data_IF_450237423473
#
_entry.id   IF_450237423473
#
_cell.length_a   1.000
_cell.length_b   1.000
_cell.length_c   1.000
_cell.angle_alpha   90.00
_cell.angle_beta   90.00
_cell.angle_gamma   90.00
#
_symmetry.space_group_name_H-M   'P 1'
#
loop_
_entity.id
_entity.type
_entity.pdbx_description
1 polymer ?
#
# COMPACT_ATOMS: atom_id res chain seq x y z
N UNK A 1 28.07 -26.76 3.47
CA UNK A 1 29.34 -25.99 3.01
C UNK A 1 30.35 -26.44 4.36
N UNK A 2 31.55 -25.58 3.48
CA UNK A 2 33.31 -26.32 4.08
C UNK A 2 33.46 -25.27 5.08
N UNK A 3 34.00 -25.83 6.29
CA UNK A 3 34.15 -24.50 7.48
C UNK A 3 35.67 -23.77 6.62
N UNK A 4 36.09 -24.29 5.91
CA UNK A 4 37.45 -23.17 5.81
C UNK A 4 36.53 -22.63 4.16
N UNK A 5 35.25 -22.36 3.87
CA UNK A 5 34.89 -21.36 2.79
C UNK A 5 34.42 -19.88 3.62
N UNK A 6 33.61 -20.34 4.59
CA UNK A 6 33.65 -19.24 5.77
C UNK A 6 34.84 -18.47 6.39
N UNK A 7 35.86 -19.17 6.88
CA UNK A 7 36.64 -18.86 7.20
C UNK A 7 37.61 -17.63 6.67
N UNK A 8 37.81 -18.43 4.72
CA UNK A 8 37.72 -17.42 3.66
C UNK A 8 36.97 -16.20 3.76
N UNK A 9 35.22 -16.20 3.72
CA UNK A 9 34.30 -15.44 3.67
C UNK A 9 34.87 -14.09 4.66
N UNK A 10 34.69 -14.49 5.77
CA UNK A 10 35.10 -13.90 6.77
C UNK A 10 36.22 -13.02 6.60
N UNK A 11 37.17 -13.03 6.54
CA UNK A 11 38.74 -12.44 5.77
C UNK A 11 38.58 -11.98 4.95
N UNK A 12 37.62 -12.05 3.86
CA UNK A 12 38.00 -11.10 2.86
C UNK A 12 36.30 -10.16 3.55
N UNK A 13 35.70 -10.07 4.53
CA UNK A 13 35.14 -8.88 4.66
C UNK A 13 35.48 -8.44 6.16
N UNK A 14 36.71 -9.10 6.48
CA UNK A 14 37.64 -8.02 7.39
C UNK A 14 38.39 -7.22 7.08
N UNK A 15 38.59 -7.12 5.30
CA UNK A 15 39.42 -6.28 4.33
C UNK A 15 38.75 -5.73 3.23
N UNK A 16 37.60 -5.28 3.62
CA UNK A 16 36.85 -4.81 2.96
C UNK A 16 36.60 -5.41 1.33
N UNK A 17 37.19 -6.29 1.37
CA UNK A 17 36.75 -6.94 -0.11
C UNK A 17 35.61 -7.75 -0.36
N UNK A 18 34.64 -7.16 -0.35
CA UNK A 18 33.16 -7.64 -0.77
C UNK A 18 32.62 -7.98 -1.93
N UNK A 19 33.19 -7.23 -3.01
CA UNK A 19 32.68 -7.99 -4.50
C UNK A 19 33.56 -9.52 -4.52
N UNK A 20 34.77 -9.74 -4.03
CA UNK A 20 35.24 -11.30 -3.76
C UNK A 20 34.15 -11.93 -3.00
N UNK A 21 33.71 -11.32 -2.25
CA UNK A 21 32.25 -12.22 -1.35
C UNK A 21 31.44 -12.34 -2.06
N UNK A 22 31.15 -11.39 -3.17
CA UNK A 22 29.63 -11.61 -4.00
C UNK A 22 30.41 -12.82 -4.72
N UNK A 23 31.46 -12.52 -5.69
CA UNK A 23 31.82 -13.19 -6.83
C UNK A 23 32.29 -14.75 -6.06
N UNK A 24 32.71 -15.18 -5.28
CA UNK A 24 32.88 -16.50 -4.43
C UNK A 24 31.46 -17.86 -4.08
N UNK A 25 30.82 -16.50 -3.83
CA UNK A 25 29.50 -16.79 -3.42
C UNK A 25 28.19 -17.14 -4.55
N UNK A 26 28.55 -16.40 -5.53
CA UNK A 26 27.64 -16.49 -6.93
C UNK A 26 28.56 -17.40 -7.36
N UNK A 27 29.26 -18.01 -7.62
CA UNK A 27 30.10 -19.25 -8.56
C UNK A 27 29.36 -20.39 -7.83
N UNK A 28 28.43 -20.46 -6.44
CA UNK A 28 27.80 -21.62 -6.06
C UNK A 28 26.43 -21.46 -6.93
N UNK A 29 26.06 -22.84 -7.65
CA UNK A 29 24.75 -22.55 -7.96
C UNK A 29 23.79 -22.44 -6.84
N UNK A 30 22.64 -21.71 -7.28
CA UNK A 30 21.50 -20.97 -5.77
C UNK A 30 20.94 -22.31 -5.35
N UNK A 31 20.92 -23.39 -6.10
CA UNK A 31 19.88 -24.21 -5.07
C UNK A 31 21.42 -24.82 -3.73
N UNK A 32 22.69 -24.77 -4.17
CA UNK A 32 23.23 -25.17 -3.38
C UNK A 32 23.85 -24.09 -1.74
N UNK A 33 23.35 -23.06 -2.55
CA UNK A 33 23.69 -21.25 -1.24
C UNK A 33 22.87 -21.64 -0.39
N UNK A 34 23.21 -22.07 1.18
CA UNK A 34 22.24 -22.49 2.30
C UNK A 34 22.66 -20.47 3.04
N UNK A 35 21.23 -20.92 3.96
CA UNK A 35 21.29 -19.66 4.88
C UNK A 35 22.90 -18.62 4.83
N UNK A 36 23.29 -19.28 5.55
CA UNK A 36 24.74 -18.55 6.07
C UNK A 36 25.75 -18.25 4.71
N UNK A 37 25.38 -18.68 3.83
CA UNK A 37 25.95 -18.24 2.55
C UNK A 37 25.36 -17.33 1.77
N UNK A 38 23.79 -17.12 1.76
CA UNK A 38 23.12 -16.00 1.92
C UNK A 38 22.90 -15.20 2.52
N UNK A 39 23.22 -15.08 3.65
CA UNK A 39 23.21 -13.87 4.58
C UNK A 39 24.72 -13.29 4.26
N UNK A 40 25.50 -13.69 4.14
CA UNK A 40 27.12 -13.55 3.69
C UNK A 40 26.87 -12.76 2.39
N UNK A 41 26.15 -13.08 1.52
CA UNK A 41 25.96 -12.45 -0.02
C UNK A 41 25.30 -11.14 0.52
N UNK A 42 24.34 -11.51 1.18
CA UNK A 42 23.31 -9.74 0.88
C UNK A 42 24.24 -8.75 2.33
N UNK A 43 25.12 -9.48 3.33
CA UNK A 43 25.87 -8.35 3.85
C UNK A 43 27.07 -7.60 3.33
N UNK A 44 27.47 -8.23 2.00
CA UNK A 44 28.57 -7.92 0.92
C UNK A 44 27.93 -6.81 0.10
N UNK A 45 26.45 -7.60 -0.34
CA UNK A 45 26.29 -6.35 -0.96
C UNK A 45 25.55 -5.19 -0.52
N UNK A 46 25.19 -5.43 0.60
CA UNK A 46 25.09 -4.32 1.56
C UNK A 46 26.35 -2.83 2.16
N UNK A 47 27.17 -3.86 2.16
CA UNK A 47 28.69 -2.82 1.97
C UNK A 47 29.26 -2.52 0.99
N UNK A 48 28.37 -3.40 -0.53
CA UNK A 48 28.60 -2.33 -1.35
C UNK A 48 27.79 -1.73 -1.82
N UNK A 49 26.49 -1.06 -1.21
CA UNK A 49 25.59 -0.13 -1.16
C UNK A 49 24.46 -0.54 -2.27
N UNK A 50 24.58 -1.76 -2.50
CA UNK A 50 23.62 -2.60 -3.38
C UNK A 50 22.59 -3.24 -2.66
N UNK A 51 21.69 -2.30 -1.77
CA UNK A 51 20.91 -2.35 -1.43
C UNK A 51 19.56 -3.58 -1.42
N UNK A 52 19.04 -2.54 -2.63
CA UNK A 52 18.25 -3.51 -3.19
C UNK A 52 18.13 -5.32 -3.59
N UNK A 53 19.71 -5.34 -4.32
CA UNK A 53 20.22 -6.86 -4.71
C UNK A 53 20.03 -8.01 -3.11
N UNK A 54 20.70 -6.81 -2.00
CA UNK A 54 20.80 -7.52 -0.95
C UNK A 54 19.43 -8.14 -0.23
N UNK A 55 18.35 -7.18 -0.36
CA UNK A 55 17.24 -6.87 -0.24
C UNK A 55 17.01 -8.47 -0.38
N UNK A 56 16.81 -8.82 -2.00
CA UNK A 56 16.16 -9.49 -2.87
C UNK A 56 17.25 -11.31 -2.24
N UNK A 57 18.25 -11.00 -1.73
CA UNK A 57 19.04 -12.35 -1.65
C UNK A 57 18.63 -13.15 0.12
N UNK A 58 18.20 -11.67 0.77
CA UNK A 58 17.81 -12.15 2.32
C UNK A 58 15.91 -12.05 2.08
N UNK A 59 15.68 -12.15 0.80
CA UNK A 59 13.70 -12.70 0.91
C UNK A 59 13.98 -14.15 0.31
N UNK A 60 14.89 -14.87 -0.22
CA UNK A 60 15.08 -16.06 -0.23
C UNK A 60 15.04 -16.88 0.84
N UNK A 61 16.21 -16.17 2.10
CA UNK A 61 15.99 -16.96 3.17
C UNK A 61 14.72 -16.53 4.49
N UNK A 62 13.85 -15.77 4.22
CA UNK A 62 13.18 -15.32 4.91
C UNK A 62 12.55 -16.02 6.23
N UNK A 63 11.99 -17.19 5.69
CA UNK A 63 11.35 -18.15 6.27
C UNK A 63 12.25 -18.81 7.48
N UNK A 64 13.49 -18.58 6.92
CA UNK A 64 14.57 -19.44 8.06
C UNK A 64 15.36 -18.03 9.12
N UNK A 65 14.92 -17.01 8.52
CA UNK A 65 15.25 -15.97 9.52
C UNK A 65 14.83 -15.29 10.01
N UNK A 66 13.51 -15.34 10.27
CA UNK A 66 12.49 -14.92 10.95
C UNK A 66 12.57 -14.68 12.54
N UNK A 67 13.26 -15.78 12.70
CA UNK A 67 13.95 -15.97 14.39
C UNK A 67 15.03 -15.32 14.59
N UNK A 68 15.71 -14.67 13.61
CA UNK A 68 17.04 -14.54 13.96
C UNK A 68 16.93 -12.51 13.56
N UNK A 69 17.91 -12.40 15.23
CA UNK A 69 17.52 -10.89 15.11
C UNK A 69 18.79 -10.06 13.84
N UNK A 70 19.58 -10.83 13.78
CA UNK A 70 20.34 -10.25 13.17
C UNK A 70 20.59 -10.26 11.49
N UNK A 71 19.79 -10.92 10.81
CA UNK A 71 18.99 -11.26 9.69
C UNK A 71 17.73 -9.89 9.38
N UNK A 72 17.08 -10.12 10.60
CA UNK A 72 16.21 -8.73 10.84
C UNK A 72 16.86 -7.35 10.85
N UNK A 73 18.07 -7.13 11.52
CA UNK A 73 19.18 -5.99 11.66
C UNK A 73 19.55 -5.77 9.84
N UNK A 74 19.61 -6.64 9.56
CA UNK A 74 20.24 -6.56 8.28
C UNK A 74 19.50 -5.99 7.13
N UNK A 75 18.21 -7.12 7.26
CA UNK A 75 17.09 -6.48 6.68
C UNK A 75 16.98 -4.54 6.88
N UNK A 76 16.77 -4.32 7.82
CA UNK A 76 16.49 -3.39 8.75
C UNK A 76 17.54 -2.12 7.90
N UNK A 77 18.92 -2.53 7.94
CA UNK A 77 19.85 -1.22 7.35
C UNK A 77 19.70 -1.23 6.04
N UNK A 78 19.52 -2.09 5.26
CA UNK A 78 19.01 -1.87 3.81
C UNK A 78 18.01 -1.39 3.68
N UNK A 79 17.20 -1.47 4.26
CA UNK A 79 16.05 -0.51 4.10
C UNK A 79 15.82 1.05 4.42
N UNK A 80 16.87 1.14 5.21
CA UNK A 80 17.29 2.53 5.88
C UNK A 80 18.51 3.07 5.03
N UNK A 81 19.18 2.64 4.09
CA UNK A 81 19.46 3.14 3.24
C UNK A 81 18.97 3.43 2.19
N UNK A 82 18.14 2.64 1.72
CA UNK A 82 16.68 2.84 0.62
C UNK A 82 16.18 4.33 0.92
N UNK A 83 15.86 4.78 1.97
CA UNK A 83 15.32 5.72 2.73
C UNK A 83 14.08 5.21 2.67
N UNK A 84 13.97 3.48 3.07
CA UNK A 84 12.32 3.46 3.13
C UNK A 84 12.14 2.77 4.65
N UNK A 85 12.01 4.21 5.35
CA UNK A 85 12.00 4.24 6.73
C UNK A 85 10.55 3.09 7.67
N UNK A 86 9.85 2.89 6.99
CA UNK A 86 8.88 2.20 7.13
C UNK A 86 9.13 0.64 7.54
N UNK A 87 9.19 0.20 6.69
CA UNK A 87 10.05 -0.76 6.61
C UNK A 87 11.45 -1.26 7.40
N UNK A 88 12.31 -0.22 7.34
CA UNK A 88 13.16 -0.63 8.12
C UNK A 88 12.50 -0.50 9.78
N UNK A 89 12.11 0.49 9.93
CA UNK A 89 11.68 0.40 11.73
C UNK A 89 10.41 -0.82 11.56
N UNK A 90 10.00 -1.64 11.09
CA UNK A 90 9.34 -2.52 11.38
C UNK A 90 10.78 -3.83 11.35
N UNK A 91 11.17 -3.75 10.23
CA UNK A 91 12.52 -4.84 11.01
C UNK A 91 13.51 -4.81 12.22
N UNK A 92 13.92 -3.43 12.21
CA UNK A 92 14.66 -3.15 13.62
C UNK A 92 13.85 -3.41 14.94
N UNK A 93 12.47 -3.25 14.59
CA UNK A 93 11.47 -3.75 15.86
C UNK A 93 11.40 -5.35 15.65
N UNK A 94 11.39 -6.24 15.66
CA UNK A 94 11.72 -7.23 15.41
C UNK A 94 13.02 -7.43 15.80
N UNK A 95 14.28 -6.96 15.60
CA UNK A 95 15.18 -7.21 15.74
C UNK A 95 15.52 -7.31 17.31
N UNK A 96 14.66 -6.21 17.85
CA UNK A 96 14.86 -5.79 19.42
C UNK A 96 14.21 -6.26 20.14
N UNK A 97 12.94 -7.15 19.49
CA UNK A 97 12.20 -7.89 20.03
C UNK A 97 12.49 -8.95 20.59
N UNK A 98 13.50 -10.21 19.42
CA UNK A 98 14.12 -10.69 19.52
C UNK A 98 15.72 -11.04 20.63
N UNK A 99 16.06 -9.50 20.28
CA UNK A 99 17.57 -9.88 21.26
C UNK A 99 17.51 -8.06 21.65
N UNK A 100 16.89 -7.91 22.95
CA UNK A 100 16.28 -6.60 23.23
C UNK A 100 17.44 -5.98 23.64
N UNK A 101 18.06 -4.82 23.93
CA UNK A 101 19.22 -4.19 24.37
C UNK A 101 20.63 -4.04 23.23
N UNK A 102 20.27 -4.32 22.13
CA UNK A 102 21.53 -4.35 21.08
C UNK A 102 21.18 -2.88 20.42
N UNK A 103 22.67 -1.74 21.24
CA UNK A 103 22.53 -0.79 20.76
C UNK A 103 22.83 -0.39 19.48
N UNK A 104 23.19 -1.03 18.31
CA UNK A 104 23.15 -0.37 17.24
C UNK A 104 21.63 -0.27 16.75
N UNK A 105 21.08 -1.47 16.98
CA UNK A 105 19.68 -1.55 16.97
C UNK A 105 18.63 -0.31 17.08
N UNK A 106 19.30 0.07 18.10
CA UNK A 106 18.22 1.05 19.14
C UNK A 106 18.51 2.37 18.79
N UNK A 107 20.06 2.64 18.44
CA UNK A 107 20.29 3.81 17.74
C UNK A 107 19.43 3.99 16.29
N UNK A 108 19.14 3.33 15.58
CA UNK A 108 18.42 3.12 14.21
C UNK A 108 17.30 3.42 14.73
N UNK A 109 16.43 2.51 15.17
CA UNK A 109 15.17 2.72 15.92
C UNK A 109 15.34 4.45 16.20
N UNK A 110 15.81 4.82 17.31
CA UNK A 110 15.96 6.30 17.83
C UNK A 110 15.43 7.40 17.10
N UNK A 111 17.17 6.90 16.04
CA UNK A 111 17.27 8.06 14.68
C UNK A 111 16.10 7.83 13.73
N UNK A 112 15.26 6.75 13.57
CA UNK A 112 14.21 6.89 12.74
C UNK A 112 12.62 7.23 13.33
N UNK A 113 13.00 6.89 14.51
CA UNK A 113 11.65 7.71 15.31
C UNK A 113 11.82 9.20 15.43
N UNK A 114 13.15 9.73 15.14
CA UNK A 114 12.94 10.98 16.11
C UNK A 114 13.25 11.75 14.31
N UNK A 115 13.28 11.38 13.19
CA UNK A 115 13.59 11.73 11.51
C UNK A 115 11.80 11.67 11.29
N UNK A 116 11.20 10.51 11.56
CA UNK A 116 9.62 10.44 11.25
C UNK A 116 8.87 11.14 12.54
N UNK A 117 9.36 11.76 13.96
CA UNK A 117 8.88 12.82 14.91
C UNK A 117 9.05 14.35 14.27
N UNK A 118 10.34 14.52 12.91
CA UNK A 118 10.48 15.65 12.84
C UNK A 118 9.69 15.41 11.53
N UNK A 119 9.26 14.61 10.93
CA UNK A 119 8.00 14.71 9.34
C UNK A 119 7.58 13.16 9.42
N UNK A 120 5.98 13.99 9.43
CA UNK A 120 4.74 13.54 9.93
C UNK A 120 4.86 11.80 9.70
N UNK A 121 5.07 11.10 10.90
CA UNK A 121 5.09 9.67 10.79
C UNK A 121 4.21 8.90 9.96
N UNK A 122 5.00 8.36 8.82
CA UNK A 122 4.42 7.19 8.24
C UNK A 122 4.48 5.60 8.82
N UNK A 123 3.87 5.18 9.01
CA UNK A 123 3.94 3.80 9.20
C UNK A 123 2.81 2.50 9.16
N UNK A 124 3.50 1.95 8.00
CA UNK A 124 3.25 0.30 7.97
C UNK A 124 1.96 -0.47 8.87
N UNK A 125 1.18 -1.07 7.66
CA UNK A 125 0.49 -2.29 7.53
C UNK A 125 0.58 -3.12 9.36
N UNK A 126 -0.92 -2.89 9.91
CA UNK A 126 -1.32 -3.89 10.76
C UNK A 126 -2.21 -4.55 9.42
N UNK A 127 -2.21 -5.96 8.98
CA UNK A 127 -2.72 -6.82 8.02
C UNK A 127 -4.09 -6.80 9.46
N UNK A 128 -5.17 -6.10 8.75
CA UNK A 128 -6.53 -6.09 9.57
C UNK A 128 -6.94 -7.19 8.65
N UNK A 129 -7.44 -8.54 9.82
CA UNK A 129 -8.21 -9.52 9.15
C UNK A 129 -9.67 -9.07 9.84
N UNK A 130 -10.23 -8.02 8.57
CA UNK A 130 -11.42 -8.01 8.61
C UNK A 130 -11.80 -9.31 7.97
N UNK A 131 -12.90 -9.77 8.73
CA UNK A 131 -13.38 -11.04 7.95
C UNK A 131 -14.81 -10.41 6.86
N UNK A 132 -14.20 -10.42 5.86
CA UNK A 132 -15.20 -9.42 4.70
C UNK A 132 -15.89 -11.04 4.66
N UNK A 133 -17.36 -11.22 5.11
CA UNK A 133 -18.64 -12.05 4.82
C UNK A 133 -18.53 -12.07 3.74
N UNK A 134 -17.92 -12.73 2.63
CA UNK A 134 -18.03 -12.94 1.11
C UNK A 134 -19.34 -14.15 0.92
N UNK A 135 -19.90 -14.51 1.83
CA UNK A 135 -21.23 -15.46 1.57
C UNK A 135 -22.68 -14.43 1.95
N UNK A 136 -22.72 -13.29 2.33
CA UNK A 136 -23.67 -12.44 2.21
C UNK A 136 -23.76 -11.28 1.02
N UNK A 137 -25.02 -11.89 0.23
CA UNK A 137 -25.72 -11.07 -0.56
C UNK A 137 -25.41 -9.74 -0.22
N UNK A 138 -25.06 -8.94 -0.47
CA UNK A 138 -24.77 -7.34 -0.21
C UNK A 138 -25.90 -6.64 -0.33
N UNK A 139 -27.01 -6.17 0.40
CA UNK A 139 -28.57 -6.16 -0.21
C UNK A 139 -28.16 -4.51 -0.56
N UNK A 140 -27.89 -4.02 -1.61
CA UNK A 140 -27.70 -2.52 -2.11
C UNK A 140 -29.22 -1.69 -2.41
N UNK A 141 -29.64 -2.09 -1.54
CA UNK A 141 -31.69 -1.64 -1.27
C UNK A 141 -31.34 -0.65 -0.76
N UNK A 142 -30.91 -0.07 -0.05
CA UNK A 142 -30.66 1.20 1.01
C UNK A 142 -29.01 1.21 1.05
N UNK A 143 -28.19 0.89 -0.12
CA UNK A 143 -26.70 1.80 -0.37
C UNK A 143 -26.98 3.09 -0.13
N UNK A 144 -27.81 3.85 -1.25
CA UNK A 144 -27.72 5.34 -1.16
C UNK A 144 -28.55 6.01 -0.25
N UNK A 145 -27.92 7.53 -0.48
CA UNK A 145 -28.90 8.23 0.38
C UNK A 145 -29.31 8.84 -1.05
N UNK A 146 -30.20 8.98 -1.47
CA UNK A 146 -31.52 9.56 -2.84
C UNK A 146 -31.92 10.71 -1.99
N UNK A 147 -31.17 11.74 -1.30
CA UNK A 147 -31.68 12.69 -1.33
C UNK A 147 -31.68 13.86 -2.57
N UNK A 148 -32.82 14.88 -2.47
CA UNK A 148 -32.67 15.44 -4.12
C UNK A 148 -31.48 15.89 -4.68
N UNK A 149 -30.80 16.83 -3.33
CA UNK A 149 -29.20 16.74 -3.75
C UNK A 149 -28.47 15.65 -4.18
N UNK A 150 -28.31 15.15 -4.12
CA UNK A 150 -27.73 13.57 -4.19
C UNK A 150 -28.45 12.94 -5.54
N UNK A 151 -29.37 12.99 -5.82
CA UNK A 151 -29.94 12.82 -7.46
C UNK A 151 -29.48 13.89 -8.42
N UNK A 152 -29.77 15.33 -8.23
CA UNK A 152 -29.03 16.49 -8.90
C UNK A 152 -27.76 16.51 -9.20
N UNK A 153 -27.09 15.76 -8.31
CA UNK A 153 -25.15 16.50 -8.27
C UNK A 153 -24.82 15.26 -8.79
N UNK A 154 -24.82 13.87 -7.92
CA UNK A 154 -24.22 12.98 -8.58
C UNK A 154 -24.78 11.62 -9.47
N UNK A 155 -25.96 11.34 -9.34
CA UNK A 155 -26.99 10.32 -10.05
C UNK A 155 -26.68 10.41 -11.72
N UNK A 156 -26.24 9.70 -12.24
CA UNK A 156 -26.36 10.00 -13.85
C UNK A 156 -28.05 8.55 -14.52
N UNK A 157 -27.47 8.60 -15.58
CA UNK A 157 -28.69 7.78 -16.58
C UNK A 157 -27.97 6.56 -16.00
N UNK A 158 -27.99 4.85 -16.11
CA UNK A 158 -27.67 4.31 -15.71
C UNK A 158 -27.14 3.70 -17.11
N UNK A 159 -25.76 3.17 -17.11
CA UNK A 159 -24.77 3.04 -18.25
C UNK A 159 -24.59 2.21 -18.83
N UNK A 160 -24.80 2.14 -20.36
CA UNK A 160 -24.64 1.24 -21.48
C UNK A 160 -23.40 0.47 -21.64
N UNK A 161 -23.60 -0.94 -22.27
CA UNK A 161 -22.29 -1.40 -22.42
C UNK A 161 -21.17 -0.55 -23.07
N UNK A 162 -21.97 0.43 -24.21
CA UNK A 162 -21.31 1.38 -24.90
C UNK A 162 -20.36 2.37 -24.09
N UNK A 163 -21.29 2.68 -23.47
CA UNK A 163 -20.91 4.26 -22.78
C UNK A 163 -19.84 3.39 -21.72
N UNK A 164 -19.93 2.72 -21.00
CA UNK A 164 -18.39 1.84 -20.14
C UNK A 164 -17.53 1.57 -21.19
N UNK A 165 -17.46 0.94 -22.19
CA UNK A 165 -16.21 0.99 -22.91
C UNK A 165 -15.81 2.14 -23.01
N UNK A 166 -16.55 3.16 -23.40
CA UNK A 166 -16.01 4.26 -23.90
C UNK A 166 -15.91 5.21 -22.79
N UNK A 167 -15.87 5.03 -21.76
CA UNK A 167 -15.30 5.35 -20.60
C UNK A 167 -13.89 4.79 -20.01
N UNK A 168 -13.90 3.74 -20.17
CA UNK A 168 -12.83 2.69 -19.95
C UNK A 168 -11.49 2.93 -21.01
N UNK A 169 -11.83 3.12 -22.12
CA UNK A 169 -11.16 3.71 -23.22
C UNK A 169 -10.31 5.29 -22.60
N UNK A 170 -11.34 6.46 -22.67
CA UNK A 170 -10.79 7.57 -22.08
C UNK A 170 -9.58 7.33 -20.70
N UNK A 171 -10.45 6.74 -20.05
CA UNK A 171 -9.73 6.87 -18.78
C UNK A 171 -7.98 5.35 -18.70
N UNK A 172 -8.33 4.84 -19.64
CA UNK A 172 -7.22 3.53 -19.79
C UNK A 172 -7.11 2.81 -19.08
N UNK A 173 -8.29 2.93 -18.46
CA UNK A 173 -8.27 1.55 -17.34
C UNK A 173 -9.39 0.63 -17.30
N UNK A 174 -9.73 -0.59 -17.41
CA UNK A 174 -10.31 -1.63 -17.04
C UNK A 174 -11.08 -1.53 -15.25
N UNK A 175 -12.39 -0.84 -15.39
CA UNK A 175 -13.35 -0.65 -14.25
C UNK A 175 -13.65 -2.07 -13.92
N UNK A 176 -13.70 -1.90 -12.25
CA UNK A 176 -13.71 -3.25 -11.13
C UNK A 176 -15.08 -3.74 -11.34
N UNK A 177 -15.14 -4.90 -11.67
CA UNK A 177 -16.48 -5.40 -12.08
C UNK A 177 -17.71 -5.18 -11.08
N UNK A 178 -17.41 -5.40 -9.93
CA UNK A 178 -18.34 -4.91 -8.85
C UNK A 178 -19.17 -3.79 -8.28
N UNK A 179 -17.61 -2.55 -9.17
CA UNK A 179 -18.08 -1.13 -9.52
C UNK A 179 -18.99 -1.08 -10.98
N UNK A 180 -18.90 -1.50 -12.01
CA UNK A 180 -19.14 -1.93 -13.21
C UNK A 180 -21.21 -2.25 -12.56
N UNK A 181 -21.47 -3.19 -11.57
CA UNK A 181 -22.63 -3.88 -11.33
C UNK A 181 -23.30 -3.05 -10.54
N UNK A 182 -22.79 -2.70 -9.80
CA UNK A 182 -23.43 -1.65 -8.82
C UNK A 182 -23.70 0.24 -9.88
N UNK A 183 -23.19 0.27 -10.39
CA UNK A 183 -23.25 1.77 -11.59
C UNK A 183 -24.82 1.20 -12.64
N UNK A 184 -24.50 -0.30 -12.78
CA UNK A 184 -26.00 -0.32 -13.48
C UNK A 184 -27.25 -0.62 -12.57
N UNK A 185 -27.34 -0.36 -11.73
CA UNK A 185 -28.41 -0.87 -10.64
C UNK A 185 -28.53 0.79 -10.37
N UNK A 186 -27.20 1.62 -9.76
CA UNK A 186 -27.49 3.31 -9.47
C UNK A 186 -25.71 3.56 -9.70
N UNK A 187 -26.52 4.67 -10.99
CA UNK A 187 -24.94 5.16 -11.69
C UNK A 187 -24.80 6.63 -10.92
N UNK A 188 -23.59 6.26 -9.75
CA UNK A 188 -23.27 6.94 -8.89
C UNK A 188 -23.88 7.80 -7.52
N UNK A 189 -23.19 8.67 -6.49
CA UNK A 189 -24.40 8.88 -5.46
C UNK A 189 -23.78 8.71 -3.97
N UNK A 190 -24.45 8.75 -3.03
CA UNK A 190 -23.67 9.06 -1.93
C UNK A 190 -24.14 7.83 -1.14
N UNK A 191 -23.37 7.20 -0.73
CA UNK A 191 -23.59 6.03 0.38
C UNK A 191 -24.30 6.64 1.68
N UNK A 192 -25.22 5.46 2.07
CA UNK A 192 -25.70 5.93 3.27
C UNK A 192 -24.39 6.03 4.51
N UNK A 193 -23.82 4.96 4.52
CA UNK A 193 -22.27 4.86 5.30
C UNK A 193 -21.11 5.02 4.36
N UNK A 194 -20.45 6.17 4.97
CA UNK A 194 -19.66 7.13 4.22
C UNK A 194 -18.22 6.61 4.63
N UNK A 195 -18.22 6.02 6.07
CA UNK A 195 -16.83 5.97 6.65
C UNK A 195 -16.10 4.66 6.32
N UNK A 196 -14.65 4.71 5.97
CA UNK A 196 -14.30 3.47 5.80
C UNK A 196 -13.15 3.37 7.10
N UNK A 197 -13.29 2.19 7.97
CA UNK A 197 -12.55 2.01 9.06
C UNK A 197 -10.77 2.37 8.92
N UNK A 198 -10.17 2.87 9.51
CA UNK A 198 -8.63 2.70 9.49
C UNK A 198 -8.02 2.92 10.52
N UNK A 199 -7.05 1.84 10.94
CA UNK A 199 -6.48 0.89 12.43
C UNK A 199 -6.13 2.04 13.51
N UNK A 200 -5.93 3.05 13.05
CA UNK A 200 -5.15 4.29 13.94
C UNK A 200 -5.74 5.93 13.87
N UNK A 201 -6.23 5.88 14.82
CA UNK A 201 -6.34 7.71 15.13
C UNK A 201 -5.40 8.20 16.15
N UNK A 202 -4.33 9.38 16.21
CA UNK A 202 -3.93 9.84 16.98
C UNK A 202 -5.18 10.35 18.11
N UNK A 203 -5.13 10.15 19.54
CA UNK A 203 -5.59 10.34 20.37
C UNK A 203 -7.13 9.21 21.05
N UNK A 204 -7.52 8.19 20.75
CA UNK A 204 -7.84 7.18 21.10
C UNK A 204 -9.38 7.31 20.66
N UNK A 205 -9.81 7.81 19.20
CA UNK A 205 -10.61 7.94 18.28
C UNK A 205 -9.84 6.51 17.18
N UNK A 206 -10.84 5.80 16.27
CA UNK A 206 -10.93 5.01 15.49
C UNK A 206 -10.37 5.51 14.27
N UNK A 207 -9.69 5.48 13.44
CA UNK A 207 -9.11 6.11 12.08
C UNK A 207 -9.90 5.79 11.35
N UNK A 208 -10.57 6.89 10.74
CA UNK A 208 -11.39 6.45 9.22
C UNK A 208 -11.13 7.74 7.93
N UNK A 209 -11.35 7.04 7.04
CA UNK A 209 -11.58 7.69 5.98
C UNK A 209 -13.08 8.14 4.93
N UNK A 210 -13.02 9.09 5.19
CA UNK A 210 -14.67 9.33 4.14
C UNK A 210 -14.65 9.67 3.38
N UNK A 211 -15.34 9.32 2.15
CA UNK A 211 -15.78 8.91 1.12
C UNK A 211 -17.25 9.69 0.63
N UNK A 212 -17.10 10.93 0.25
CA UNK A 212 -18.30 12.07 0.38
C UNK A 212 -19.44 11.37 -0.94
N UNK A 213 -18.60 10.52 -1.71
CA UNK A 213 -19.85 10.55 -3.14
C UNK A 213 -19.06 9.07 -3.71
N UNK A 214 -19.79 8.60 -4.54
CA UNK A 214 -18.66 7.44 -5.44
C UNK A 214 -19.23 7.90 -6.73
N UNK A 215 -18.18 8.51 -7.25
CA UNK A 215 -18.81 8.83 -8.76
C UNK A 215 -19.23 7.52 -9.67
N UNK A 216 -20.34 8.21 -10.39
CA UNK A 216 -21.15 7.45 -11.67
C UNK A 216 -20.01 7.51 -13.06
N UNK A 217 -20.41 6.52 -14.11
CA UNK A 217 -19.78 6.09 -15.26
C UNK A 217 -20.38 6.81 -16.27
N UNK A 218 -20.02 8.02 -16.51
CA UNK A 218 -20.09 9.35 -17.81
C UNK A 218 -19.35 10.12 -17.57
N UNK A 219 -19.98 11.04 -18.46
CA UNK A 219 -19.44 12.51 -17.94
C UNK A 219 -20.66 13.29 -18.63
N UNK A 220 -21.39 13.73 -18.40
CA UNK A 220 -22.59 14.46 -18.30
C UNK A 220 -22.76 15.28 -17.00
N UNK A 221 -22.12 14.82 -15.49
CA UNK A 221 -22.41 15.83 -14.46
C UNK A 221 -20.92 16.11 -14.57
N UNK A 222 -20.80 16.99 -13.54
CA UNK A 222 -19.40 17.53 -13.31
C UNK A 222 -18.87 16.51 -12.39
N UNK A 223 -19.44 15.94 -11.89
CA UNK A 223 -18.73 14.88 -10.97
C UNK A 223 -19.06 13.19 -10.83
N UNK A 224 -18.92 13.09 -12.15
CA UNK A 224 -18.62 11.94 -13.10
C UNK A 224 -17.36 11.30 -13.10
N UNK A 225 -17.03 10.38 -13.53
CA UNK A 225 -15.68 10.09 -14.06
C UNK A 225 -14.70 10.53 -15.17
N UNK A 226 -15.37 10.94 -16.04
CA UNK A 226 -15.18 11.33 -16.88
C UNK A 226 -15.74 13.43 -17.52
N UNK A 227 -15.73 13.68 -16.04
CA UNK A 227 -16.92 14.72 -16.22
C UNK A 227 -15.43 15.99 -15.44
N UNK A 228 -16.24 17.35 -15.65
CA UNK A 228 -15.44 18.35 -15.38
C UNK A 228 -14.65 18.04 -14.23
N UNK A 229 -14.57 17.44 -13.19
CA UNK A 229 -14.20 17.56 -11.81
C UNK A 229 -14.01 16.30 -11.48
N UNK A 230 -14.25 15.12 -12.53
CA UNK A 230 -13.79 13.48 -12.59
C UNK A 230 -12.37 12.95 -12.46
N UNK A 231 -11.85 12.07 -12.37
CA UNK A 231 -10.46 11.27 -11.89
C UNK A 231 -9.49 12.19 -12.91
N UNK A 232 -9.96 12.30 -14.19
CA UNK A 232 -8.70 12.93 -14.46
C UNK A 232 -8.14 14.68 -13.90
N UNK A 233 -9.69 15.37 -13.55
CA UNK A 233 -9.05 16.45 -13.39
C UNK A 233 -8.63 16.30 -12.14
N UNK A 234 -8.48 15.42 -10.90
CA UNK A 234 -8.41 15.03 -9.92
C UNK A 234 -6.90 14.45 -10.10
N UNK A 235 -6.81 14.10 -10.83
CA UNK A 235 -5.36 13.87 -11.02
C UNK A 235 -4.13 14.78 -11.98
N UNK A 236 -4.21 14.99 -12.71
CA UNK A 236 -3.57 16.18 -13.44
C UNK A 236 -3.80 17.43 -12.81
N UNK A 237 -4.80 17.99 -12.13
CA UNK A 237 -4.87 19.65 -11.66
C UNK A 237 -4.95 19.33 -10.04
N UNK A 238 -5.30 18.36 -9.23
CA UNK A 238 -5.15 17.84 -7.83
C UNK A 238 -3.56 17.28 -7.58
N UNK A 239 -2.68 17.38 -9.05
CA UNK A 239 -1.52 16.77 -8.61
C UNK A 239 -1.22 14.96 -7.26
N UNK A 240 -2.03 14.29 -7.91
CA UNK A 240 -2.38 13.49 -7.79
C UNK A 240 -1.59 12.17 -8.98
N UNK A 241 -1.15 11.26 -8.20
CA UNK A 241 -0.21 10.54 -8.76
C UNK A 241 -0.85 9.46 -9.83
N UNK A 242 -0.53 9.26 -10.94
CA UNK A 242 -1.30 8.75 -12.10
C UNK A 242 -1.08 7.38 -11.82
N UNK A 243 -1.72 6.46 -10.92
CA UNK A 243 -1.77 5.26 -10.59
C UNK A 243 -3.00 4.44 -10.88
N UNK A 244 -3.84 4.96 -11.28
CA UNK A 244 -5.04 4.14 -11.06
C UNK A 244 -6.17 5.37 -11.69
N UNK A 245 -7.42 5.36 -10.88
CA UNK A 245 -9.07 5.94 -11.60
C UNK A 245 -9.51 6.80 -10.03
N UNK A 246 -9.30 8.33 -10.07
CA UNK A 246 -9.90 8.46 -8.78
C UNK A 246 -11.96 8.07 -9.10
N UNK A 247 -12.22 7.48 -8.12
CA UNK A 247 -13.87 7.10 -8.18
C UNK A 247 -14.69 7.56 -7.21
N UNK A 248 -13.83 8.62 -6.50
CA UNK A 248 -14.66 8.92 -4.99
C UNK A 248 -14.63 10.34 -5.46
N UNK A 249 -15.55 11.44 -5.25
CA UNK A 249 -15.34 12.68 -4.98
C UNK A 249 -14.38 13.22 -4.18
N UNK A 250 -13.45 13.82 -4.24
CA UNK A 250 -12.24 14.16 -3.52
C UNK A 250 -12.80 15.55 -2.80
N UNK A 251 -13.09 15.53 -1.67
CA UNK A 251 -13.86 16.87 -0.58
C UNK A 251 -13.28 17.23 -0.39
N UNK A 252 -11.48 17.72 -0.33
CA UNK A 252 -11.03 18.87 0.25
C UNK A 252 -9.16 18.41 -0.47
N UNK A 253 -8.43 19.28 -0.05
CA UNK A 253 -6.91 19.68 -0.10
C UNK A 253 -6.34 18.06 0.75
N UNK A 254 -7.66 17.79 1.58
CA UNK A 254 -6.71 16.58 2.45
C UNK A 254 -6.26 15.13 1.94
N UNK A 255 -6.95 14.64 1.02
CA UNK A 255 -6.76 13.37 0.09
C UNK A 255 -7.82 12.97 -0.73
N UNK A 256 -7.92 12.17 -1.35
CA UNK A 256 -8.62 11.33 -2.31
C UNK A 256 -8.49 9.75 -2.08
N UNK A 257 -9.56 9.35 -2.08
CA UNK A 257 -9.71 7.32 -1.68
C UNK A 257 -9.60 6.82 -3.75
N UNK A 258 -9.05 6.01 -3.82
CA UNK A 258 -8.93 5.75 -5.52
C UNK A 258 -8.11 4.24 -5.76
N UNK A 259 -8.74 3.71 -6.70
CA UNK A 259 -8.00 2.64 -7.43
C UNK A 259 -6.63 2.64 -7.58
N UNK A 260 -6.06 2.22 -7.30
CA UNK A 260 -4.57 1.22 -8.01
C UNK A 260 -4.41 0.66 -8.29
N UNK A 261 -3.70 0.21 -9.70
CA UNK A 261 -3.36 -0.48 -11.13
C UNK A 261 -1.88 -1.01 -10.97
N UNK A 262 -0.71 -0.54 -10.04
CA UNK A 262 0.21 -0.66 -10.28
C UNK A 262 0.73 -2.03 -9.80
N UNK A 263 -0.13 -2.99 -9.30
CA UNK A 263 0.42 -4.38 -9.10
C UNK A 263 -0.14 -5.26 -10.17
N UNK A 264 -1.65 -4.82 -10.38
CA UNK A 264 -2.61 -5.55 -11.44
C UNK A 264 -2.62 -5.45 -12.93
N UNK A 265 -1.77 -4.38 -12.99
CA UNK A 265 -2.12 -3.71 -14.37
C UNK A 265 -3.43 -3.44 -14.93
N UNK A 266 -3.60 -2.49 -15.99
CA UNK A 266 -4.88 -1.56 -16.43
C UNK A 266 -6.02 -2.22 -16.72
N UNK A 267 -5.73 -3.50 -17.20
CA UNK A 267 -6.71 -4.29 -17.49
C UNK A 267 -7.29 -5.18 -16.28
N UNK A 268 -6.41 -5.37 -14.72
CA UNK A 268 -6.60 -5.95 -13.90
C UNK A 268 -7.55 -5.74 -12.45
N UNK A 269 -7.84 -6.49 -11.47
CA UNK A 269 -8.44 -6.08 -10.45
C UNK A 269 -7.82 -5.07 -9.26
N UNK A 270 -8.10 -3.93 -9.40
CA UNK A 270 -7.34 -3.14 -8.90
C UNK A 270 -7.65 -3.03 -7.10
N UNK A 271 -6.72 -2.43 -6.16
CA UNK A 271 -6.67 -2.18 -4.91
C UNK A 271 -7.23 -0.82 -4.68
N UNK A 272 -7.85 -0.73 -3.44
CA UNK A 272 -8.30 0.25 -2.89
C UNK A 272 -7.34 1.40 -2.31
N UNK A 273 -7.36 2.40 -2.29
CA UNK A 273 -6.09 3.07 -1.60
C UNK A 273 -6.59 4.66 -1.61
N UNK A 274 -5.88 4.95 -0.47
CA UNK A 274 -5.91 6.62 0.40
C UNK A 274 -4.69 6.93 -0.13
N UNK A 275 -4.72 8.49 -0.85
CA UNK A 275 -3.68 9.39 -1.26
C UNK A 275 -3.80 10.29 0.02
N UNK A 276 -3.16 10.62 0.41
CA UNK A 276 -2.89 11.68 1.63
C UNK A 276 -2.05 12.88 0.93
N UNK A 277 -2.63 14.03 0.78
CA UNK A 277 -1.96 14.86 -0.08
C UNK A 277 -1.41 16.15 0.82
N UNK A 278 -1.52 15.83 2.40
CA UNK A 278 -1.17 16.68 3.09
C UNK A 278 0.34 16.09 3.94
N UNK A 279 0.85 14.76 3.58
CA UNK A 279 1.33 13.72 3.79
C UNK A 279 1.84 13.74 2.89
N UNK A 280 2.61 14.52 2.00
CA UNK A 280 3.01 14.31 0.81
C UNK A 280 2.81 12.97 -0.66
N UNK A 281 1.64 13.40 -0.73
CA UNK A 281 1.12 11.78 -1.44
C UNK A 281 1.12 10.85 -1.07
N UNK A 282 0.93 10.03 0.55
CA UNK A 282 0.91 9.16 1.00
C UNK A 282 0.04 7.97 0.61
N UNK A 283 0.38 7.13 0.07
CA UNK A 283 -0.58 5.88 -0.55
C UNK A 283 -1.02 5.31 0.57
N UNK A 284 -1.93 5.06 1.16
CA UNK A 284 -2.14 3.79 1.99
C UNK A 284 -3.28 3.33 1.51
N UNK A 285 -2.94 1.69 1.91
CA UNK A 285 -3.81 0.89 0.96
C UNK A 285 -5.22 0.50 2.23
N UNK A 286 -6.25 0.65 1.38
CA UNK A 286 -7.39 0.40 2.16
C UNK A 286 -8.36 -1.24 2.03
N UNK A 287 -8.23 -1.88 1.05
CA UNK A 287 -9.23 -2.89 0.78
C UNK A 287 -8.77 -3.72 -0.92
N UNK A 288 -8.39 -4.99 -0.66
CA UNK A 288 -7.75 -5.73 -1.39
C UNK A 288 -8.62 -5.32 -2.86
N UNK A 289 -9.84 -4.85 -3.22
CA UNK A 289 -10.97 -4.34 -4.45
C UNK A 289 -12.00 -3.90 -3.81
N UNK A 290 -12.68 -3.17 -5.26
CA UNK A 290 -13.51 -2.43 -4.47
C UNK A 290 -14.98 -3.28 -4.20
N UNK A 291 -14.84 -4.37 -4.25
CA UNK A 291 -16.05 -5.11 -3.25
C UNK A 291 -15.77 -4.78 -1.53
N UNK A 292 -14.68 -5.45 -1.26
CA UNK A 292 -14.40 -5.63 -0.23
C UNK A 292 -14.16 -4.01 0.34
N UNK A 293 -13.61 -2.91 -0.26
CA UNK A 293 -14.30 -1.32 -0.03
C UNK A 293 -15.10 -0.78 0.52
N UNK A 294 -16.47 -1.59 -0.19
CA UNK A 294 -17.73 -0.91 0.21
C UNK A 294 -18.34 -2.26 1.18
N UNK A 295 -18.07 -3.36 1.24
CA UNK A 295 -18.52 -4.10 2.09
C UNK A 295 -18.11 -3.78 3.62
N UNK A 296 -17.03 -2.98 3.30
CA UNK A 296 -16.12 -2.41 4.82
C UNK A 296 -16.73 -0.86 5.33
N UNK A 297 -17.48 -0.19 4.58
CA UNK A 297 -18.08 0.65 4.78
C UNK A 297 -18.92 0.67 6.09
N UNK A 298 -18.76 1.64 7.00
CA UNK A 298 -19.59 1.93 8.10
C UNK A 298 -20.40 3.01 8.23
N UNK A 299 -21.25 3.51 8.85
CA UNK A 299 -21.74 4.84 9.54
C UNK A 299 -21.33 5.49 10.47
N UNK A 300 -21.06 6.74 10.13
CA UNK A 300 -20.21 7.82 10.98
C UNK A 300 -20.80 7.83 12.43
N UNK A 301 -21.83 7.59 12.57
CA UNK A 301 -22.05 7.06 14.15
C UNK A 301 -21.74 6.14 15.19
N UNK A 302 -20.41 5.65 14.31
CA UNK A 302 -19.85 4.40 15.22
C UNK A 302 -18.31 5.36 15.15
N UNK A 303 -18.16 6.81 15.39
CA UNK A 303 -17.14 7.40 15.23
C UNK A 303 -17.17 8.35 16.14
N UNK A 304 -18.70 9.10 16.77
CA UNK A 304 -19.20 9.94 17.86
C UNK A 304 -19.17 9.29 19.11
N UNK A 305 -18.13 9.25 19.97
CA UNK A 305 -18.21 8.47 21.06
C UNK A 305 -16.92 9.66 21.73
#
# INVERSE_FOLDING_TARGET
>A
MSDDLLVKLDALHGEDEFEEIVDTIMEIPAEDRDYVLISHLGRAMSNLERYEEAIEQFLIIAEEGKDDPLWHYRMGLAYYYLEQYDDALREFNVADKLDPGDEDTLEFLDWIRSKTVQKPVEESSAELNIKFDTDSDLDLTNFWEDSEFALEKYVLNLPTDDLISSVEEELVFRLPAFYIQMMKLHNGGIPQNQCFPTGKAISGAKGHVTIPAILGIGREKRNSLCGDSGSRFVIENGGYPEIGVAIFECPSESGVVMLDYRSSGNDGEPEVVHVDKENNYKITRLAPNFEAFIRGLVNEELYVL
#
